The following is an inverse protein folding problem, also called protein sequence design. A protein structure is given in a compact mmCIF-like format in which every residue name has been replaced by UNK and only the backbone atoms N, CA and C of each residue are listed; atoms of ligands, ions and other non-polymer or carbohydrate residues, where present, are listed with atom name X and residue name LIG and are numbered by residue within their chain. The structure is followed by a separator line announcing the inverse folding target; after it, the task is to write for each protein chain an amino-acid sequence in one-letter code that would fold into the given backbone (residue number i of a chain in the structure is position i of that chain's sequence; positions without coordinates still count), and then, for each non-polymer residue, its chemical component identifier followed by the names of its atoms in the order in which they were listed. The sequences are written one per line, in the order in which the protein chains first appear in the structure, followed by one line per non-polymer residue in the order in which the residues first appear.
data_IF_270205829148
#
_entry.id   IF_270205829148
#
_cell.length_a   1.000
_cell.length_b   1.000
_cell.length_c   1.000
_cell.angle_alpha   90.00
_cell.angle_beta   90.00
_cell.angle_gamma   90.00
#
_symmetry.space_group_name_H-M   'P 1'
#
loop_
_entity.id
_entity.type
_entity.pdbx_description
1 polymer ?
#
# COMPACT_ATOMS: atom_id res chain seq x y z
N UNK A 1 8.71 -0.44 13.87
CA UNK A 1 9.71 -0.09 12.20
C UNK A 1 9.92 1.21 12.04
N UNK A 2 11.42 1.13 11.73
CA UNK A 2 12.07 2.50 11.19
C UNK A 2 11.37 2.98 9.95
N UNK A 3 10.78 2.28 8.87
CA UNK A 3 10.13 2.98 7.89
C UNK A 3 9.04 4.09 8.03
N UNK A 4 8.99 4.96 7.69
CA UNK A 4 7.68 6.20 7.68
C UNK A 4 6.58 5.78 6.34
N UNK A 5 6.98 4.97 5.47
CA UNK A 5 6.36 4.87 4.14
C UNK A 5 6.33 3.35 3.95
N UNK A 6 5.46 2.38 3.66
CA UNK A 6 5.52 1.01 2.88
C UNK A 6 4.45 1.61 2.17
N UNK A 7 5.38 0.59 0.90
CA UNK A 7 4.88 0.66 -0.82
C UNK A 7 4.44 -1.25 -0.72
N UNK A 8 3.57 -1.82 -0.92
CA UNK A 8 2.88 -3.38 -0.25
C UNK A 8 2.25 -4.04 -2.00
N UNK A 9 3.63 -4.41 -2.79
CA UNK A 9 2.99 -5.69 -3.66
C UNK A 9 2.20 -6.55 -3.64
N UNK A 10 1.34 -6.88 -3.89
CA UNK A 10 0.83 -8.35 -4.07
C UNK A 10 -0.08 -9.18 -5.26
N UNK A 11 0.60 -10.43 -5.64
CA UNK A 11 -0.46 -10.87 -6.59
C UNK A 11 -1.58 -11.22 -6.09
N UNK A 12 -2.74 -11.16 -6.33
CA UNK A 12 -4.33 -11.95 -6.04
C UNK A 12 -3.96 -13.38 -5.95
N UNK A 13 -4.41 -14.02 -5.01
CA UNK A 13 -4.52 -15.56 -4.92
C UNK A 13 -5.70 -16.04 -4.36
N UNK A 14 -6.57 -16.74 -5.52
CA UNK A 14 -7.68 -17.52 -4.83
C UNK A 14 -8.86 -16.31 -4.03
N UNK A 15 -9.10 -15.26 -5.10
CA UNK A 15 -9.69 -14.00 -4.44
C UNK A 15 -9.51 -13.33 -3.08
N UNK A 16 -7.96 -13.26 -2.66
CA UNK A 16 -7.62 -12.89 -1.77
C UNK A 16 -6.05 -12.73 -1.72
N UNK A 17 -5.03 -12.05 -0.48
CA UNK A 17 -3.78 -12.23 -0.82
C UNK A 17 -3.41 -13.46 -0.71
N UNK A 18 -1.88 -13.67 -0.73
CA UNK A 18 -1.22 -14.80 -0.63
C UNK A 18 -1.22 -15.44 1.15
N UNK A 19 -0.96 -16.15 1.41
CA UNK A 19 -0.77 -16.75 3.14
C UNK A 19 0.83 -16.53 3.34
N UNK A 20 1.58 -16.30 2.54
CA UNK A 20 2.91 -16.09 2.72
C UNK A 20 2.82 -13.78 3.10
N UNK A 21 2.16 -13.43 2.26
CA UNK A 21 1.90 -11.71 2.60
C UNK A 21 1.09 -11.83 3.91
N UNK A 22 -0.25 -12.43 4.59
CA UNK A 22 -0.89 -12.32 5.30
C UNK A 22 0.10 -12.85 6.63
N UNK A 23 0.62 -14.06 6.44
CA UNK A 23 1.84 -14.48 7.83
C UNK A 23 2.81 -13.37 7.93
N UNK A 24 3.10 -12.55 7.06
CA UNK A 24 3.73 -11.27 7.59
C UNK A 24 2.64 -10.23 8.24
N UNK A 25 1.55 -10.38 8.18
CA UNK A 25 0.62 -9.11 9.19
C UNK A 25 0.38 -9.94 10.47
N UNK A 26 0.05 -11.33 10.20
CA UNK A 26 -0.12 -12.08 11.99
C UNK A 26 1.30 -11.89 12.52
N UNK A 27 2.24 -11.65 12.05
CA UNK A 27 3.16 -11.59 13.04
C UNK A 27 3.18 -10.32 13.84
N UNK A 28 2.94 -9.17 12.92
CA UNK A 28 2.98 -7.63 13.64
C UNK A 28 1.75 -7.49 14.86
N UNK A 29 2.38 -6.61 15.31
CA UNK A 29 1.33 -6.20 16.63
C UNK A 29 0.16 -5.61 16.11
N UNK A 30 -0.89 -5.48 16.72
CA UNK A 30 -2.45 -5.12 16.76
C UNK A 30 -2.23 -3.49 16.03
N UNK A 31 -1.19 -3.10 16.50
CA UNK A 31 -1.02 -1.68 15.98
C UNK A 31 0.26 -1.15 14.86
N UNK A 32 1.06 -2.46 14.73
CA UNK A 32 2.27 -2.46 13.91
C UNK A 32 2.72 -1.45 12.76
N UNK A 33 1.09 -0.69 12.42
CA UNK A 33 1.63 0.50 11.22
C UNK A 33 1.17 1.26 11.51
N UNK A 34 0.46 1.82 12.56
CA UNK A 34 0.40 3.59 13.37
C UNK A 34 1.45 4.32 12.82
N UNK A 35 0.77 5.39 12.60
CA UNK A 35 1.75 6.13 12.20
C UNK A 35 2.36 6.15 10.26
N UNK A 36 2.39 5.13 10.11
CA UNK A 36 2.97 4.94 8.90
C UNK A 36 2.15 4.84 7.68
N UNK A 37 2.65 5.34 6.91
CA UNK A 37 2.07 5.70 5.44
C UNK A 37 1.68 4.60 4.76
N UNK A 38 0.82 3.85 4.18
CA UNK A 38 0.98 2.49 3.24
C UNK A 38 0.11 2.79 2.01
N UNK A 39 1.08 2.50 0.77
CA UNK A 39 0.27 2.50 -0.16
C UNK A 39 0.33 0.92 -0.78
N UNK A 40 -0.47 0.78 -1.77
CA UNK A 40 -0.56 -0.52 -2.38
C UNK A 40 -0.75 -0.90 -3.70
N UNK A 41 0.13 -2.13 -4.64
CA UNK A 41 -0.71 -2.66 -5.90
C UNK A 41 -0.75 -3.53 -5.44
N UNK A 42 -2.05 -4.01 -6.81
CA UNK A 42 -2.01 -5.85 -6.94
C UNK A 42 -1.83 -6.37 -8.50
N UNK A 43 -1.29 -7.29 -9.14
CA UNK A 43 -1.49 -8.28 -10.48
C UNK A 43 -2.60 -9.01 -10.00
N UNK A 44 -3.27 -9.64 -11.29
CA UNK A 44 -4.25 -10.59 -11.14
C UNK A 44 -4.19 -11.27 -12.54
N UNK A 45 -4.42 -12.04 -12.94
CA UNK A 45 -4.82 -12.69 -14.44
C UNK A 45 -6.16 -12.45 -14.61
N UNK A 46 -7.30 -11.71 -13.87
CA UNK A 46 -8.79 -11.40 -14.39
C UNK A 46 -9.06 -9.92 -13.48
N UNK A 47 -9.61 -9.10 -14.81
CA UNK A 47 -9.93 -8.11 -14.03
C UNK A 47 -11.33 -8.07 -12.72
N UNK A 48 -11.62 -9.13 -13.18
CA UNK A 48 -12.87 -9.79 -11.70
C UNK A 48 -12.23 -9.28 -10.26
N UNK A 49 -10.81 -9.56 -10.50
CA UNK A 49 -10.08 -9.53 -8.80
C UNK A 49 -9.60 -7.95 -8.76
N UNK A 50 -10.69 -6.63 -9.61
CA UNK A 50 -9.93 -5.24 -9.43
C UNK A 50 -10.05 -5.08 -7.98
N UNK A 51 -11.40 -5.69 -7.09
CA UNK A 51 -12.28 -4.82 -5.84
C UNK A 51 -11.34 -5.76 -4.47
N UNK A 52 -10.68 -6.61 -5.11
CA UNK A 52 -9.81 -7.57 -3.81
C UNK A 52 -8.69 -6.35 -3.21
N UNK A 53 -7.86 -5.99 -3.81
CA UNK A 53 -7.08 -5.01 -2.47
C UNK A 53 -8.37 -4.62 -1.43
N UNK A 54 -9.05 -3.44 -2.28
CA UNK A 54 -10.05 -2.70 -1.37
C UNK A 54 -11.05 -3.26 -0.31
N UNK A 55 -11.24 -5.23 -0.77
CA UNK A 55 -12.54 -6.00 0.40
C UNK A 55 -11.59 -6.27 1.44
N UNK A 56 -10.00 -6.90 0.76
CA UNK A 56 -9.04 -7.94 1.64
C UNK A 56 -8.08 -7.24 1.98
N UNK A 57 -7.24 -6.35 1.64
CA UNK A 57 -6.10 -5.82 1.86
C UNK A 57 -6.26 -4.61 2.48
N UNK A 58 -7.26 -3.51 2.14
CA UNK A 58 -7.07 -2.42 2.96
C UNK A 58 -7.92 -2.37 4.32
N UNK A 59 -9.03 -3.41 4.72
CA UNK A 59 -9.09 -3.70 5.96
C UNK A 59 -8.31 -4.32 6.74
N UNK A 60 -7.50 -4.81 6.60
CA UNK A 60 -6.20 -5.66 7.38
C UNK A 60 -5.18 -4.59 7.72
N UNK A 61 -4.75 -3.68 6.95
CA UNK A 61 -4.21 -2.13 6.67
C UNK A 61 -4.77 -1.52 7.93
N UNK A 62 -6.21 -1.15 7.87
CA UNK A 62 -7.22 -0.28 8.78
C UNK A 62 -7.04 -0.78 10.02
N UNK A 63 -6.97 -2.13 10.32
CA UNK A 63 -7.36 -2.58 11.47
C UNK A 63 -5.22 -2.45 12.20
N UNK A 64 -4.50 -2.52 11.14
CA UNK A 64 -3.11 -2.08 12.00
C UNK A 64 -2.77 -0.95 11.72
N UNK A 65 -3.71 0.21 12.36
CA UNK A 65 -3.43 1.48 11.81
C UNK A 65 -2.68 2.32 11.32
N UNK A 66 -2.46 1.45 9.78
CA UNK A 66 -1.85 2.17 8.85
C UNK A 66 -2.91 3.71 8.31
N UNK A 67 -2.24 4.61 7.85
CA UNK A 67 -2.32 5.98 7.09
C UNK A 67 -2.45 5.48 5.51
N UNK A 68 -3.58 4.97 5.27
CA UNK A 68 -3.87 3.97 4.02
C UNK A 68 -3.55 5.35 2.57
N UNK A 69 -3.39 5.13 1.59
CA UNK A 69 -2.93 6.31 0.41
C UNK A 69 -4.74 5.76 -0.53
N UNK A 70 -5.03 6.46 -0.55
CA UNK A 70 -6.69 6.32 -0.89
C UNK A 70 -6.65 5.21 -2.54
N UNK A 71 -5.96 5.32 -3.41
CA UNK A 71 -5.73 4.80 -4.60
C UNK A 71 -4.72 3.72 -4.67
N UNK A 72 -4.89 2.78 -5.18
CA UNK A 72 -3.97 1.47 -5.60
C UNK A 72 -3.88 1.35 -6.84
N UNK A 73 -3.02 0.70 -7.31
CA UNK A 73 -2.35 0.21 -8.63
C UNK A 73 -3.14 -1.03 -9.14
N UNK A 74 -3.59 -1.80 -9.88
CA UNK A 74 -4.10 -2.56 -10.67
C UNK A 74 -3.39 -3.08 -11.72
N UNK A 75 -2.90 -4.05 -11.55
CA UNK A 75 -2.25 -4.39 -13.07
C UNK A 75 -2.84 -6.07 -13.48
N UNK A 76 -2.99 -6.39 -14.77
CA UNK A 76 -3.34 -7.52 -15.05
C UNK A 76 -2.32 -8.35 -15.72
N UNK A 77 -2.25 -9.45 -16.44
CA UNK A 77 -1.19 -10.44 -17.02
C UNK A 77 -1.00 -9.65 -18.51
N UNK A 78 -2.16 -8.99 -19.09
CA UNK A 78 -1.77 -8.29 -20.47
C UNK A 78 -1.29 -7.33 -20.43
N UNK A 79 -1.21 -6.08 -18.62
CA UNK A 79 0.05 -5.32 -18.86
C UNK A 79 1.79 -6.15 -19.03
N UNK A 80 1.88 -7.17 -18.99
CA UNK A 80 3.33 -7.47 -18.67
C UNK A 80 3.71 -8.17 -20.42
N UNK A 81 5.53 -8.24 -20.50
CA UNK A 81 5.58 -9.29 -21.27
C UNK A 81 7.04 -9.51 -21.14
N UNK A 82 7.12 -11.06 -21.48
CA UNK A 82 8.37 -11.12 -20.38
C UNK A 82 9.05 -10.84 -19.12
N UNK A 83 7.94 -10.10 -18.30
CA UNK A 83 7.88 -10.12 -16.91
C UNK A 83 8.26 -8.58 -17.18
N UNK A 84 8.48 -7.93 -18.09
CA UNK A 84 8.25 -6.77 -18.02
C UNK A 84 7.03 -5.60 -18.03
N UNK A 85 6.69 -4.61 -17.55
CA UNK A 85 5.81 -3.57 -17.70
C UNK A 85 5.60 -3.24 -18.76
N UNK A 86 4.66 -3.05 -19.85
CA UNK A 86 4.85 -2.77 -21.19
C UNK A 86 3.79 -1.99 -21.27
N UNK A 87 2.59 -1.44 -20.45
CA UNK A 87 1.89 -0.79 -20.80
C UNK A 87 2.02 0.81 -19.89
N UNK A 88 2.57 1.36 -21.27
CA UNK A 88 2.50 3.26 -20.03
C UNK A 88 1.89 4.02 -19.28
N UNK A 89 0.37 3.25 -19.46
CA UNK A 89 -0.56 3.42 -18.26
C UNK A 89 -0.36 3.04 -17.05
N UNK A 90 0.31 2.25 -17.09
CA UNK A 90 0.79 1.51 -15.80
C UNK A 90 1.95 2.52 -14.96
N UNK A 91 2.78 2.74 -15.78
CA UNK A 91 3.90 3.47 -15.62
C UNK A 91 3.46 4.79 -15.02
N UNK A 92 1.84 5.45 -15.33
CA UNK A 92 1.61 6.81 -15.29
C UNK A 92 0.77 6.73 -13.80
N UNK A 93 0.53 5.73 -13.71
CA UNK A 93 -0.61 5.18 -11.91
C UNK A 93 0.31 4.77 -11.51
N UNK A 94 1.28 4.35 -11.71
CA UNK A 94 2.36 3.77 -10.13
C UNK A 94 3.55 5.35 -9.91
N UNK A 95 3.87 6.09 -11.32
CA UNK A 95 4.08 7.41 -10.87
C UNK A 95 3.11 8.15 -9.62
N UNK A 96 2.03 8.40 -10.04
CA UNK A 96 1.41 9.02 -9.23
C UNK A 96 0.64 8.05 -7.51
N UNK A 97 1.11 7.05 -7.77
CA UNK A 97 0.88 6.21 -6.29
C UNK A 97 2.42 6.63 -5.27
N UNK A 98 3.45 6.69 -6.09
CA UNK A 98 4.91 7.04 -5.51
C UNK A 98 4.68 8.53 -5.03
N UNK A 99 4.48 9.49 -6.06
CA UNK A 99 3.94 10.76 -5.74
C UNK A 99 2.69 11.48 -4.62
N UNK A 100 1.52 10.74 -4.67
CA UNK A 100 0.73 11.08 -3.60
C UNK A 100 1.13 10.01 -1.97
N UNK A 101 1.74 9.48 -2.21
CA UNK A 101 2.41 8.57 -1.00
C UNK A 101 3.17 9.56 -0.48
N UNK A 102 4.48 10.02 -1.34
CA UNK A 102 5.33 10.97 -0.71
C UNK A 102 4.94 11.86 -0.36
N UNK A 103 3.56 12.81 -0.50
CA UNK A 103 3.03 14.28 -0.28
C UNK A 103 2.65 13.79 1.33
N UNK A 104 1.85 12.83 0.74
CA UNK A 104 1.19 12.21 2.46
C UNK A 104 2.26 11.78 3.69
N UNK A 105 3.50 11.14 3.44
CA UNK A 105 4.44 11.07 4.58
C UNK A 105 4.71 12.47 4.45
N UNK A 106 5.58 13.27 4.34
CA UNK A 106 5.70 14.44 4.06
C UNK A 106 4.84 15.60 5.30
N UNK A 107 3.76 15.37 4.60
CA UNK A 107 2.77 16.16 4.92
C UNK A 107 2.60 15.70 6.88
N UNK A 108 2.70 14.02 6.84
CA UNK A 108 2.35 13.48 8.08
C UNK A 108 3.38 13.52 9.33
N UNK A 109 4.77 13.69 8.45
CA UNK A 109 5.62 13.72 9.76
C UNK A 109 5.66 15.29 9.97
N UNK A 110 5.52 16.34 8.98
CA UNK A 110 6.09 17.71 9.52
C UNK A 110 4.32 18.55 10.25
N UNK A 111 3.61 17.62 10.53
CA UNK A 111 2.35 17.49 11.28
C UNK A 111 3.09 17.07 12.95
N UNK A 112 3.23 15.99 12.80
CA UNK A 112 3.87 15.22 13.61
C UNK A 112 5.14 16.05 14.43
N UNK A 113 6.38 16.70 13.61
CA UNK A 113 6.91 17.08 14.30
C UNK A 113 6.39 18.58 14.76
N UNK A 114 5.71 18.89 14.25
CA UNK A 114 4.70 20.39 14.92
C UNK A 114 4.25 20.14 16.07
N UNK A 115 3.79 18.97 16.21
CA UNK A 115 3.29 18.59 17.62
C UNK A 115 3.75 18.08 18.56
N UNK A 116 5.09 17.59 18.81
CA UNK A 116 5.96 17.00 19.36
C UNK A 116 6.82 18.19 19.85
N UNK A 117 6.87 19.59 19.24
CA UNK A 117 7.66 20.65 19.57
C UNK A 117 5.88 21.32 20.25
N UNK A 118 5.53 20.78 20.16
CA UNK A 118 4.44 21.89 21.47
C UNK A 118 4.07 21.63 22.63
N UNK A 119 4.97 19.90 22.70
CA UNK A 119 4.44 19.30 24.21
C UNK A 119 6.48 19.85 24.87
N UNK A 120 7.74 19.75 24.01
CA UNK A 120 8.85 20.09 24.71
C UNK A 120 8.92 21.25 25.10
N UNK A 121 9.25 21.77 26.10
CA UNK A 121 9.15 23.19 27.32
C UNK A 121 10.83 23.71 26.72
#
# INVERSE_FOLDING_TARGET
MEADAIIIGTPIFQASLPATLKNIFDLLPQDGLEGKIVSMYATAGSDKHFLIPEQQLKPILGYMKAQVVQTYVFLNDKDFLSKEIINDDVFFRLDRLVEDTMVLTETYQKIKETEEAKYDF
#
